data_IF_448456021549
#
_entry.id   IF_448456021549
#
_cell.length_a   1.000
_cell.length_b   1.000
_cell.length_c   1.000
_cell.angle_alpha   90.00
_cell.angle_beta   90.00
_cell.angle_gamma   90.00
#
_symmetry.space_group_name_H-M   'P 1'
#
loop_
_entity.id
_entity.type
_entity.pdbx_description
1 polymer ?
#
# COMPACT_ATOMS: atom_id res chain seq x y z
N UNK A 1 11.07 9.73 -26.89
CA UNK A 1 10.45 10.53 -25.40
C UNK A 1 9.56 9.64 -24.49
N UNK A 2 10.79 9.37 -23.23
CA UNK A 2 9.98 8.69 -22.40
C UNK A 2 9.28 9.33 -21.10
N UNK A 3 8.57 9.73 -21.54
CA UNK A 3 7.39 9.78 -20.42
C UNK A 3 7.90 9.76 -19.28
N UNK A 4 8.45 10.96 -18.47
CA UNK A 4 8.60 11.07 -17.13
C UNK A 4 7.39 10.59 -16.33
N UNK A 5 7.35 9.15 -15.40
CA UNK A 5 6.53 9.06 -14.79
C UNK A 5 6.71 9.20 -13.62
N UNK A 6 5.53 10.05 -12.69
CA UNK A 6 5.77 11.04 -11.63
C UNK A 6 5.41 9.83 -10.45
N UNK A 7 7.36 9.55 -10.16
CA UNK A 7 7.33 8.14 -9.01
C UNK A 7 8.41 8.83 -8.06
N UNK A 8 8.31 10.38 -8.10
CA UNK A 8 9.57 11.34 -7.17
C UNK A 8 8.72 11.18 -6.19
N UNK A 9 7.46 11.67 -6.20
CA UNK A 9 6.43 11.98 -4.82
C UNK A 9 6.33 10.16 -4.00
N UNK A 10 6.49 9.27 -4.84
CA UNK A 10 6.37 8.06 -4.38
C UNK A 10 7.66 7.71 -3.27
N UNK A 11 8.65 8.24 -4.03
CA UNK A 11 10.25 8.00 -3.42
C UNK A 11 10.31 8.96 -2.18
N UNK A 12 10.04 10.09 -2.16
CA UNK A 12 9.97 11.32 -1.24
C UNK A 12 9.42 10.94 -0.19
N UNK A 13 7.89 10.59 -0.40
CA UNK A 13 7.18 9.90 1.10
C UNK A 13 7.63 8.58 1.93
N UNK A 14 8.12 7.38 0.60
CA UNK A 14 8.61 6.42 1.36
C UNK A 14 10.24 6.74 2.19
N UNK A 15 11.04 7.43 1.34
CA UNK A 15 12.19 8.25 2.46
C UNK A 15 11.44 8.71 3.91
N UNK A 16 10.71 10.19 3.89
CA UNK A 16 10.17 10.38 5.25
C UNK A 16 9.47 9.06 5.98
N UNK A 17 8.86 8.22 5.39
CA UNK A 17 8.70 6.85 6.63
C UNK A 17 9.65 6.35 7.10
N UNK A 18 10.37 6.25 6.45
CA UNK A 18 12.15 5.33 6.43
C UNK A 18 12.74 6.37 8.02
N UNK A 19 12.60 7.35 7.65
CA UNK A 19 13.33 8.32 8.25
C UNK A 19 12.60 8.79 9.60
N UNK A 20 11.56 8.77 9.15
CA UNK A 20 10.29 8.58 10.86
C UNK A 20 10.72 7.67 11.99
N UNK A 21 10.67 6.05 10.81
CA UNK A 21 10.98 4.55 11.63
C UNK A 21 12.49 4.94 12.34
N UNK A 22 12.90 5.20 11.47
CA UNK A 22 14.22 5.23 12.34
C UNK A 22 14.94 6.26 13.34
N UNK A 23 14.27 7.57 13.17
CA UNK A 23 13.66 8.23 14.76
C UNK A 23 13.12 7.47 15.74
N UNK A 24 12.04 6.81 15.09
CA UNK A 24 11.53 6.30 16.10
C UNK A 24 12.16 5.09 16.93
N UNK A 25 12.53 4.18 16.38
CA UNK A 25 13.97 2.99 17.20
C UNK A 25 14.81 3.91 17.96
N UNK A 26 14.95 5.22 17.74
CA UNK A 26 16.18 5.93 19.04
C UNK A 26 15.28 5.78 19.91
N UNK A 27 13.72 5.84 19.98
CA UNK A 27 13.10 6.77 21.26
C UNK A 27 13.12 5.01 22.21
N UNK A 28 13.34 5.15 23.27
CA UNK A 28 13.39 3.96 24.23
C UNK A 28 11.64 3.79 24.57
N UNK A 29 11.28 4.19 24.68
CA UNK A 29 9.38 4.44 24.98
C UNK A 29 8.42 5.12 24.25
N UNK A 30 7.81 4.22 23.48
CA UNK A 30 6.56 5.32 22.58
C UNK A 30 5.09 5.73 23.36
N UNK A 31 5.01 6.37 23.21
CA UNK A 31 3.59 7.15 23.28
C UNK A 31 2.73 6.31 22.31
N UNK A 32 1.42 5.35 23.10
CA UNK A 32 0.62 4.43 22.08
C UNK A 32 0.17 4.73 20.68
N UNK A 33 -0.66 5.87 21.21
CA UNK A 33 -1.19 6.56 20.33
C UNK A 33 0.62 7.33 19.09
N UNK A 34 1.43 7.76 19.50
CA UNK A 34 1.99 8.07 18.35
C UNK A 34 2.82 6.61 17.71
N UNK A 35 2.52 5.70 17.96
CA UNK A 35 3.35 4.20 17.31
C UNK A 35 1.96 3.44 16.62
N UNK A 36 0.86 3.97 16.86
CA UNK A 36 -0.78 2.98 16.14
C UNK A 36 -0.90 4.29 14.67
N UNK A 37 -0.36 5.69 15.15
CA UNK A 37 -0.65 6.69 13.96
C UNK A 37 0.56 6.34 12.71
N UNK A 38 1.53 6.21 13.33
CA UNK A 38 2.71 5.48 12.48
C UNK A 38 2.29 4.29 11.71
N UNK A 39 1.61 3.31 12.40
CA UNK A 39 1.54 2.02 12.03
C UNK A 39 0.40 2.37 10.59
N UNK A 40 -0.57 2.75 10.68
CA UNK A 40 -1.40 3.06 9.38
C UNK A 40 -0.95 4.10 8.27
N UNK A 41 -0.02 5.11 9.11
CA UNK A 41 0.55 5.52 7.62
C UNK A 41 2.00 4.80 6.88
N UNK A 42 2.14 3.98 7.80
CA UNK A 42 3.47 3.18 7.48
C UNK A 42 2.66 2.02 6.24
N UNK A 43 1.57 1.44 6.62
CA UNK A 43 1.14 0.46 5.77
C UNK A 43 0.19 1.04 4.97
N UNK A 44 -0.39 2.41 4.84
CA UNK A 44 -0.18 2.90 3.40
C UNK A 44 0.32 3.73 2.89
N UNK A 45 1.46 3.95 2.98
CA UNK A 45 2.78 4.07 1.97
C UNK A 45 3.14 2.92 1.19
N UNK A 46 3.16 1.51 2.25
CA UNK A 46 3.65 0.32 1.19
C UNK A 46 2.45 -0.20 0.19
N UNK A 47 0.73 -0.28 0.75
CA UNK A 47 -0.21 -0.82 0.08
C UNK A 47 -0.05 -0.01 -1.15
N UNK A 48 0.28 1.35 -0.81
CA UNK A 48 0.35 2.21 -2.53
C UNK A 48 1.49 2.63 -3.15
N UNK A 49 1.96 3.25 -2.86
CA UNK A 49 3.59 3.98 -3.36
C UNK A 49 4.40 2.58 -3.49
N UNK A 50 4.65 2.18 -2.26
CA UNK A 50 6.14 0.80 -2.82
C UNK A 50 5.44 -0.40 -3.40
N UNK A 51 3.95 -0.55 -3.58
CA UNK A 51 3.62 -1.63 -4.59
C UNK A 51 3.34 -0.68 -6.19
N UNK A 52 3.12 0.36 -6.00
CA UNK A 52 3.71 0.96 -7.59
C UNK A 52 4.72 1.00 -8.10
N UNK A 53 6.01 1.34 -7.30
CA UNK A 53 7.72 1.21 -7.98
C UNK A 53 7.67 -0.51 -8.22
N UNK A 54 7.13 -1.32 -7.01
CA UNK A 54 7.55 -2.53 -7.46
C UNK A 54 6.74 -2.99 -8.40
N UNK A 55 5.75 -2.52 -9.13
CA UNK A 55 4.65 -3.15 -10.89
C UNK A 55 5.90 -2.19 -11.15
N UNK A 56 6.09 -0.73 -11.68
CA UNK A 56 7.19 -0.20 -12.24
C UNK A 56 8.18 -1.25 -12.48
N UNK A 57 9.06 -1.06 -11.71
CA UNK A 57 10.34 -2.02 -11.63
C UNK A 57 9.59 -3.42 -12.54
N UNK A 58 8.86 -3.98 -12.03
CA UNK A 58 8.45 -5.52 -12.71
C UNK A 58 8.20 -5.63 -14.09
N UNK A 59 7.84 -4.41 -14.66
CA UNK A 59 7.17 -3.90 -15.66
C UNK A 59 8.19 -3.32 -16.78
N UNK A 60 9.63 -3.31 -16.47
CA UNK A 60 10.58 -3.04 -17.04
C UNK A 60 10.36 -1.38 -17.45
N UNK A 61 9.60 -0.61 -16.49
CA UNK A 61 9.00 0.36 -16.76
C UNK A 61 10.46 1.39 -16.42
N UNK A 62 10.55 1.69 -15.05
CA UNK A 62 11.71 3.08 -14.49
C UNK A 62 13.26 2.67 -15.71
N UNK A 63 13.41 3.97 -15.57
CA UNK A 63 14.71 4.39 -16.49
C UNK A 63 15.66 3.47 -15.89
N UNK A 64 16.97 3.49 -15.77
CA UNK A 64 18.08 3.20 -14.96
C UNK A 64 18.77 3.69 -13.65
N UNK A 65 18.52 5.23 -13.80
CA UNK A 65 18.58 5.92 -12.26
C UNK A 65 17.93 5.78 -11.49
N UNK A 66 16.22 5.43 -12.26
CA UNK A 66 15.04 5.19 -11.09
C UNK A 66 15.06 3.61 -10.37
N UNK A 67 15.42 2.83 -11.62
CA UNK A 67 15.48 1.52 -11.32
C UNK A 67 16.96 1.02 -10.13
N UNK A 68 17.67 1.67 -9.80
CA UNK A 68 18.80 1.73 -9.10
C UNK A 68 18.60 2.20 -7.80
N UNK A 69 17.67 3.70 -7.97
CA UNK A 69 17.25 4.31 -6.45
C UNK A 69 16.27 3.09 -5.99
N UNK A 70 15.58 2.71 -6.64
CA UNK A 70 13.93 1.87 -6.36
C UNK A 70 15.35 0.57 -5.64
N UNK A 71 16.23 -0.08 -6.09
CA UNK A 71 16.91 -1.27 -5.43
C UNK A 71 17.36 -0.40 -4.31
N UNK A 72 18.20 0.69 -4.57
CA UNK A 72 18.61 0.92 -2.81
C UNK A 72 17.16 1.05 -1.93
N UNK A 73 15.69 1.54 -2.33
CA UNK A 73 15.50 1.76 -1.09
C UNK A 73 14.32 0.43 -0.85
N UNK A 74 14.79 -0.06 -1.48
CA UNK A 74 14.71 -2.03 -1.30
C UNK A 74 15.62 -2.42 -0.44
N UNK A 75 16.67 -2.37 -0.42
CA UNK A 75 17.72 -2.38 0.26
C UNK A 75 17.77 -1.85 1.68
N UNK A 76 17.35 -0.88 1.71
CA UNK A 76 17.34 0.00 3.22
C UNK A 76 16.33 -0.81 3.54
N UNK A 77 14.99 -0.50 2.98
CA UNK A 77 13.78 -1.56 3.86
C UNK A 77 14.27 -2.53 4.48
N UNK A 78 14.82 -3.31 3.63
CA UNK A 78 15.46 -4.35 4.28
C UNK A 78 16.24 -4.32 5.60
N UNK A 79 16.94 -3.64 5.26
CA UNK A 79 18.22 -3.24 6.73
C UNK A 79 17.24 -2.72 8.11
N UNK A 80 15.70 -1.98 7.67
CA UNK A 80 14.84 -1.72 8.96
C UNK A 80 14.03 -3.02 9.44
N UNK A 81 14.05 -3.86 8.92
CA UNK A 81 13.44 -5.32 8.91
C UNK A 81 13.28 -5.48 10.83
N UNK A 82 14.11 -5.48 11.41
CA UNK A 82 14.00 -5.57 13.28
C UNK A 82 13.76 -4.70 13.74
N UNK A 83 13.16 -2.96 13.11
CA UNK A 83 12.38 -2.34 13.68
C UNK A 83 11.15 -2.33 13.51
N UNK A 84 10.62 -2.97 11.84
CA UNK A 84 9.72 -3.16 11.63
C UNK A 84 9.09 -4.44 12.75
N UNK A 85 9.95 -5.25 12.96
CA UNK A 85 9.54 -6.03 14.20
C UNK A 85 9.00 -5.46 15.20
N UNK A 86 10.30 -4.91 15.40
CA UNK A 86 9.38 -4.20 17.33
C UNK A 86 8.82 -3.20 17.17
N UNK A 87 7.98 -2.72 16.03
CA UNK A 87 7.03 -2.03 16.25
C UNK A 87 5.70 -2.64 15.64
N UNK A 88 5.64 -4.32 15.11
CA UNK A 88 4.40 -4.81 14.96
C UNK A 88 4.01 -3.88 13.14
N UNK A 89 4.55 -3.46 12.60
CA UNK A 89 4.63 -2.80 11.20
C UNK A 89 4.28 -3.82 10.62
N UNK A 90 3.66 -3.51 9.29
CA UNK A 90 3.35 -4.01 8.12
C UNK A 90 4.77 -4.02 7.21
N UNK A 91 4.87 -5.19 6.87
CA UNK A 91 6.10 -5.68 5.82
C UNK A 91 6.54 -5.48 4.77
N UNK A 92 7.58 -4.66 4.19
CA UNK A 92 7.14 -4.48 2.91
C UNK A 92 7.43 -6.11 2.24
N UNK A 93 6.85 -6.00 0.67
CA UNK A 93 6.75 -6.54 -0.31
C UNK A 93 6.97 -6.20 -1.68
N UNK A 94 8.29 -7.06 -1.82
CA UNK A 94 9.13 -6.48 -2.92
C UNK A 94 8.78 -7.14 -4.25
N UNK A 95 7.52 -8.14 -4.37
CA UNK A 95 7.06 -8.70 -5.74
C UNK A 95 5.54 -8.31 -6.02
N UNK A 96 5.71 -8.10 -7.34
CA UNK A 96 4.20 -7.28 -7.78
C UNK A 96 3.46 -9.14 -7.97
N UNK A 97 3.15 -8.99 -6.50
CA UNK A 97 1.82 -10.18 -6.21
C UNK A 97 0.39 -9.64 -6.49
N UNK A 98 -0.14 -10.60 -7.31
CA UNK A 98 -1.94 -9.62 -7.66
C UNK A 98 -2.46 -9.56 -6.36
N UNK A 99 -3.12 -8.31 -5.98
CA UNK A 99 -3.70 -8.49 -5.11
C UNK A 99 -4.84 -9.44 -4.05
N UNK A 100 -5.03 -9.62 -3.27
CA UNK A 100 -6.05 -10.76 -2.91
C UNK A 100 -7.35 -9.72 -3.50
N UNK A 101 -8.13 -10.81 -4.09
CA UNK A 101 -9.40 -10.30 -4.87
C UNK A 101 -10.25 -10.33 -3.44
N UNK A 102 -10.53 -8.70 -3.22
CA UNK A 102 -11.69 -8.59 -2.34
C UNK A 102 -13.16 -9.55 -2.85
N UNK A 103 -13.35 -10.40 -2.26
CA UNK A 103 -14.84 -11.10 -2.03
C UNK A 103 -15.81 -9.85 -2.37
N UNK A 104 -16.39 -9.40 -3.73
CA UNK A 104 -17.30 -8.93 -4.13
C UNK A 104 -18.11 -9.45 -3.68
N UNK A 105 -18.99 -9.01 -2.14
CA UNK A 105 -20.44 -9.08 -1.84
C UNK A 105 -21.50 -8.82 -3.13
N UNK A 106 -21.91 -9.95 -3.88
CA UNK A 106 -22.87 -9.59 -4.55
C UNK A 106 -23.93 -9.31 -4.04
N UNK A 107 -24.29 -8.11 -3.98
CA UNK A 107 -25.33 -7.33 -3.57
C UNK A 107 -26.85 -8.18 -4.00
N UNK A 108 -27.71 -8.87 -3.04
CA UNK A 108 -28.34 -9.83 -3.09
C UNK A 108 -29.43 -8.88 -4.16
N UNK A 109 -29.59 -10.25 -4.97
CA UNK A 109 -30.33 -9.80 -5.99
C UNK A 109 -31.80 -9.69 -5.24
N UNK A 110 -31.95 -8.00 -6.23
CA UNK A 110 -33.71 -7.70 -5.70
C UNK A 110 -34.62 -8.52 -6.02
N UNK A 111 -35.31 -9.66 -5.40
CA UNK A 111 -36.26 -10.47 -6.17
C UNK A 111 -37.62 -9.88 -6.07
N UNK A 112 -38.17 -9.01 -7.13
CA UNK A 112 -39.43 -8.29 -6.96
C UNK A 112 -40.03 -9.10 -8.03
N UNK A 113 -40.80 -9.88 -6.75
CA UNK A 113 -41.85 -11.14 -6.71
C UNK A 113 -42.75 -10.55 -7.90
N UNK A 114 -43.29 -11.31 -9.24
CA UNK A 114 -44.84 -11.00 -9.55
C UNK A 114 -46.04 -10.81 -8.69
N UNK A 115 -46.09 -10.54 -8.06
CA UNK A 115 -47.72 -9.88 -7.44
C UNK A 115 -48.78 -9.39 -8.84
N UNK A 116 -49.17 -10.29 -9.58
CA UNK A 116 -50.49 -9.74 -10.28
C UNK A 116 -51.44 -9.42 -9.36
N UNK A 117 -52.04 -8.30 -9.32
CA UNK A 117 -53.66 -7.84 -8.67
C UNK A 117 -54.39 -7.23 -9.54
N UNK A 118 -55.64 -8.49 -9.89
CA UNK A 118 -56.38 -8.08 -10.42
C UNK A 118 -57.59 -7.27 -10.45
N UNK A 119 -57.50 -6.61 -11.04
CA UNK A 119 -58.84 -5.45 -11.04
C UNK A 119 -59.95 -5.75 -12.23
N UNK A 120 -60.98 -6.29 -12.11
CA UNK A 120 -62.09 -6.64 -12.94
C UNK A 120 -63.15 -5.96 -12.68
N UNK A 121 -63.59 -4.62 -14.42
CA UNK A 121 -64.92 -4.39 -13.88
C UNK A 121 -65.40 -3.60 -12.88
N UNK A 122 -65.94 -2.48 -13.83
CA UNK A 122 -66.95 -1.44 -13.43
C UNK A 122 -67.11 -0.78 -14.96
#
# INVERSE_FOLDING_TARGET
MTTAIGIDDDFELLNEQIEALKKLGQKKELAEGEAYDFSIRWGAALAGRLRRLVHYSSQGILNEADERRFQALCDELRGLSDLIVRFELAQPVFTDTPPAKAKRHRGARRSSSRRALRLRRG
#
